data_IF_171059923710
#
_entry.id   IF_171059923710
#
_cell.length_a   1.000
_cell.length_b   1.000
_cell.length_c   1.000
_cell.angle_alpha   90.00
_cell.angle_beta   90.00
_cell.angle_gamma   90.00
#
_symmetry.space_group_name_H-M   'P 1'
#
loop_
_entity.id
_entity.type
_entity.pdbx_description
1 polymer ?
#
# COMPACT_ATOMS: atom_id res chain seq x y z
N UNK A 1 20.53 5.49 -31.81
CA UNK A 1 19.74 3.59 -31.78
C UNK A 1 20.55 2.75 -30.72
N UNK A 2 21.49 2.29 -31.28
CA UNK A 2 22.28 0.93 -30.53
C UNK A 2 22.49 1.17 -29.58
N UNK A 3 22.32 1.99 -28.62
CA UNK A 3 22.90 2.24 -27.11
C UNK A 3 21.47 2.15 -26.55
N UNK A 4 20.70 2.82 -26.97
CA UNK A 4 19.00 2.38 -26.24
C UNK A 4 18.90 1.37 -26.33
N UNK A 5 18.88 0.57 -27.29
CA UNK A 5 18.92 -1.21 -27.37
C UNK A 5 19.43 -1.61 -26.49
N UNK A 6 21.08 -1.52 -26.49
CA UNK A 6 21.34 -2.35 -24.84
C UNK A 6 21.01 -1.90 -23.26
N UNK A 7 20.48 -0.85 -23.12
CA UNK A 7 19.68 -0.47 -22.00
C UNK A 7 18.37 -1.55 -21.72
N UNK A 8 17.43 -1.68 -22.63
CA UNK A 8 16.52 -2.83 -22.77
C UNK A 8 16.83 -3.93 -22.60
N UNK A 9 17.69 -4.34 -23.13
CA UNK A 9 17.86 -5.77 -23.13
C UNK A 9 18.22 -6.26 -21.70
N UNK A 10 19.25 -5.18 -20.82
CA UNK A 10 19.58 -5.61 -19.56
C UNK A 10 18.18 -5.67 -18.42
N UNK A 11 17.54 -5.17 -18.75
CA UNK A 11 16.28 -5.01 -17.84
C UNK A 11 15.20 -6.44 -18.04
N UNK A 12 15.40 -6.85 -19.21
CA UNK A 12 15.20 -8.28 -19.89
C UNK A 12 15.51 -9.57 -19.25
N UNK A 13 16.83 -9.25 -18.73
CA UNK A 13 17.60 -10.57 -18.08
C UNK A 13 17.22 -11.09 -17.06
N UNK A 14 17.06 -9.84 -15.99
CA UNK A 14 16.60 -9.71 -14.77
C UNK A 14 15.46 -10.56 -14.13
N UNK A 15 14.66 -10.97 -14.84
CA UNK A 15 13.41 -11.41 -15.03
C UNK A 15 13.46 -13.09 -15.61
N UNK A 16 14.57 -13.34 -15.84
CA UNK A 16 14.61 -14.91 -16.37
C UNK A 16 15.61 -15.72 -15.23
N UNK A 17 16.49 -15.45 -14.24
CA UNK A 17 16.98 -16.61 -13.85
C UNK A 17 16.04 -17.41 -12.87
N UNK A 18 15.84 -18.76 -13.29
CA UNK A 18 15.41 -19.66 -12.47
C UNK A 18 16.12 -20.01 -11.22
N UNK A 19 15.19 -19.38 -9.99
CA UNK A 19 15.68 -19.89 -8.79
C UNK A 19 15.74 -21.52 -8.71
N UNK A 20 17.23 -21.94 -8.59
CA UNK A 20 17.58 -23.27 -8.31
C UNK A 20 16.82 -23.60 -7.40
N UNK A 21 15.69 -25.27 -7.01
CA UNK A 21 15.69 -25.36 -6.17
C UNK A 21 16.85 -26.23 -5.95
N UNK A 22 17.50 -25.65 -4.30
CA UNK A 22 18.11 -27.48 -3.86
C UNK A 22 16.82 -27.46 -2.59
N UNK A 23 16.63 -28.71 -2.70
CA UNK A 23 15.40 -29.09 -1.61
C UNK A 23 16.64 -29.38 -0.35
N UNK A 24 16.64 -28.78 0.74
CA UNK A 24 16.36 -30.02 1.91
C UNK A 24 16.49 -28.62 2.65
N UNK A 25 15.37 -29.16 3.88
CA UNK A 25 14.83 -28.14 5.32
C UNK A 25 14.67 -26.64 4.95
N UNK A 26 12.82 -26.84 4.48
CA UNK A 26 12.50 -25.18 5.01
C UNK A 26 12.67 -24.99 6.55
N UNK A 27 13.83 -25.02 7.29
CA UNK A 27 13.88 -24.33 8.65
C UNK A 27 12.65 -22.81 7.94
N UNK A 28 11.45 -22.88 8.89
CA UNK A 28 10.41 -22.16 8.94
C UNK A 28 10.65 -21.15 10.19
N UNK A 29 11.82 -21.00 10.01
CA UNK A 29 12.48 -19.27 11.00
C UNK A 29 12.59 -18.36 9.67
N UNK A 30 11.53 -17.45 9.30
CA UNK A 30 11.86 -16.27 8.38
C UNK A 30 10.40 -15.91 7.89
N UNK A 31 9.36 -16.84 7.76
CA UNK A 31 8.22 -15.73 7.27
C UNK A 31 7.72 -15.06 8.74
N UNK A 32 8.21 -14.10 9.15
CA UNK A 32 7.37 -13.03 9.64
C UNK A 32 6.08 -13.15 9.03
N UNK A 33 5.03 -13.94 8.92
CA UNK A 33 3.83 -13.50 9.21
C UNK A 33 3.72 -11.98 9.57
N UNK A 34 3.87 -10.93 8.78
CA UNK A 34 3.14 -9.58 9.23
C UNK A 34 1.90 -9.62 9.36
N UNK A 35 1.56 -9.23 10.68
CA UNK A 35 -0.05 -9.47 11.18
C UNK A 35 -0.84 -8.12 10.64
N UNK A 36 -2.02 -7.80 10.64
CA UNK A 36 -2.42 -6.83 10.21
C UNK A 36 -1.87 -5.95 10.91
N UNK A 37 -2.07 -5.66 12.35
CA UNK A 37 -1.88 -4.65 13.03
C UNK A 37 -0.36 -4.03 12.96
N UNK A 38 0.51 -5.40 12.71
CA UNK A 38 1.69 -4.83 12.63
C UNK A 38 2.44 -4.44 10.93
N UNK A 39 1.29 -4.96 9.96
CA UNK A 39 1.24 -3.71 8.82
C UNK A 39 0.79 -2.75 8.70
N UNK A 40 0.02 -2.43 9.62
CA UNK A 40 -0.80 -1.10 9.47
C UNK A 40 0.35 -0.11 10.58
N UNK A 41 0.82 -0.94 11.27
CA UNK A 41 2.06 0.08 12.11
C UNK A 41 2.59 0.47 11.21
N UNK A 42 3.60 0.00 10.02
CA UNK A 42 4.39 -0.07 9.31
C UNK A 42 3.82 0.63 8.28
N UNK A 43 2.72 1.15 7.86
CA UNK A 43 2.36 1.49 7.03
C UNK A 43 2.44 3.03 7.43
N UNK A 44 1.85 3.05 8.89
CA UNK A 44 1.02 4.72 9.46
C UNK A 44 2.75 4.98 9.70
N UNK A 45 4.20 3.93 9.92
CA UNK A 45 5.18 5.16 10.68
C UNK A 45 5.78 5.39 8.62
N UNK A 46 5.43 4.39 8.15
CA UNK A 46 6.66 5.38 7.01
C UNK A 46 5.95 5.56 5.85
N UNK A 47 5.02 6.38 6.48
CA UNK A 47 3.67 7.08 5.37
C UNK A 47 4.28 8.76 5.43
N UNK A 48 5.08 9.05 4.08
CA UNK A 48 4.91 10.15 3.17
C UNK A 48 4.06 11.20 3.94
N UNK A 49 2.93 11.03 3.50
CA UNK A 49 1.46 12.03 3.92
C UNK A 49 1.43 12.39 5.46
N UNK A 50 1.61 11.85 6.08
CA UNK A 50 1.79 12.00 7.63
C UNK A 50 2.87 12.84 7.97
N UNK A 51 4.04 12.44 7.49
CA UNK A 51 4.82 13.33 7.59
C UNK A 51 5.01 14.72 7.17
N UNK A 52 4.38 14.90 6.20
CA UNK A 52 4.11 15.90 5.70
C UNK A 52 3.23 17.07 6.34
N UNK A 53 2.00 16.14 6.75
CA UNK A 53 1.04 17.15 7.49
C UNK A 53 1.47 17.25 9.05
N UNK A 54 2.16 16.43 9.77
CA UNK A 54 3.19 16.80 10.89
C UNK A 54 3.99 18.02 10.61
N UNK A 55 4.74 18.68 9.76
CA UNK A 55 5.64 19.50 9.41
C UNK A 55 4.19 20.53 9.14
N UNK A 56 3.26 20.80 8.19
CA UNK A 56 1.89 21.27 7.99
C UNK A 56 1.51 21.75 9.84
N UNK A 57 1.26 20.78 10.66
CA UNK A 57 0.58 21.02 12.16
C UNK A 57 1.69 22.01 12.67
N UNK A 58 2.83 22.04 12.08
CA UNK A 58 4.30 22.50 13.07
C UNK A 58 4.44 24.29 12.53
N UNK A 59 4.13 23.99 11.05
CA UNK A 59 3.66 25.53 10.26
C UNK A 59 2.82 26.33 10.86
N UNK A 60 1.58 25.58 11.16
CA UNK A 60 0.27 26.53 11.60
C UNK A 60 0.60 26.62 13.50
N UNK A 61 0.92 25.64 14.32
CA UNK A 61 1.41 26.43 15.15
C UNK A 61 2.43 27.45 15.09
N UNK A 62 3.33 27.64 14.42
CA UNK A 62 4.02 28.93 14.30
C UNK A 62 2.73 30.06 13.87
N UNK A 63 2.52 30.03 12.97
CA UNK A 63 1.23 30.94 12.32
C UNK A 63 0.42 31.42 13.39
N UNK A 64 0.13 30.38 14.67
CA UNK A 64 -0.79 30.86 15.67
C UNK A 64 0.01 30.92 16.50
N UNK A 65 1.04 31.34 16.81
CA UNK A 65 2.07 32.10 17.78
C UNK A 65 2.76 33.46 17.54
N UNK A 66 2.80 34.08 16.04
CA UNK A 66 2.59 34.87 15.55
C UNK A 66 1.56 35.63 15.37
N UNK A 67 0.53 35.28 15.58
CA UNK A 67 -0.84 36.07 15.40
C UNK A 67 -1.54 36.47 16.79
N UNK A 68 -0.82 35.18 17.85
CA UNK A 68 -0.74 35.97 19.27
C UNK A 68 0.07 37.01 19.76
N UNK A 69 1.13 37.12 18.95
CA UNK A 69 2.37 37.80 19.20
C UNK A 69 1.58 39.16 18.43
N UNK A 70 1.50 39.28 17.36
CA UNK A 70 0.84 40.33 16.79
C UNK A 70 -0.19 41.18 17.97
N UNK A 71 -1.60 40.20 18.42
CA UNK A 71 -2.54 40.67 19.23
C UNK A 71 -1.83 41.36 20.66
N UNK A 72 -0.78 40.74 21.20
CA UNK A 72 -0.29 40.68 22.42
C UNK A 72 0.26 42.42 22.03
N UNK A 73 1.31 42.50 20.84
CA UNK A 73 1.67 44.06 20.74
C UNK A 73 1.19 45.05 20.68
N UNK A 74 -0.24 44.55 19.67
CA UNK A 74 -1.25 45.78 19.92
C UNK A 74 -2.15 46.34 20.79
N UNK A 75 -2.30 45.02 21.76
CA UNK A 75 -2.90 45.29 23.31
C UNK A 75 -2.25 46.53 23.88
N UNK A 76 -0.67 46.03 23.78
CA UNK A 76 0.30 46.55 24.66
C UNK A 76 0.50 48.03 23.77
N UNK A 77 0.25 48.29 23.21
CA UNK A 77 0.53 49.53 22.32
C UNK A 77 -0.90 50.86 22.95
N UNK A 78 -1.84 50.33 23.65
CA UNK A 78 -2.80 51.12 24.21
C UNK A 78 -3.79 52.53 22.96
N UNK A 79 -3.00 51.84 22.09
CA UNK A 79 -3.66 53.24 20.41
C UNK A 79 -4.59 51.71 19.76
N UNK A 80 -6.07 52.29 20.14
CA UNK A 80 -6.63 51.56 19.06
C UNK A 80 -7.70 52.71 18.01
N UNK A 81 -7.05 51.68 16.89
CA UNK A 81 -7.11 52.54 15.42
C UNK A 81 -8.35 51.94 15.39
N UNK A 82 -9.65 52.91 14.75
CA UNK A 82 -10.78 52.36 14.61
C UNK A 82 -10.82 52.00 12.86
N UNK A 83 -9.66 51.29 12.46
CA UNK A 83 -9.32 50.35 11.41
C UNK A 83 -10.09 49.00 11.45
N UNK A 84 -10.35 48.38 10.42
CA UNK A 84 -10.76 46.89 10.30
C UNK A 84 -10.11 45.93 11.21
N UNK A 85 -8.66 46.23 10.67
CA UNK A 85 -7.29 45.67 11.27
C UNK A 85 -7.08 45.83 12.47
N UNK A 86 -7.08 47.08 13.29
CA UNK A 86 -7.32 47.19 14.46
C UNK A 86 -8.68 46.78 15.24
N UNK A 87 -9.42 46.78 14.79
CA UNK A 87 -10.91 45.63 15.24
C UNK A 87 -10.35 44.44 15.23
N UNK A 88 -10.38 43.37 14.20
CA UNK A 88 -9.58 42.21 14.54
C UNK A 88 -8.67 41.66 15.24
N UNK A 89 -7.10 42.50 15.46
CA UNK A 89 -6.55 42.70 16.72
C UNK A 89 -7.33 43.02 18.00
N UNK A 90 -7.96 43.31 18.47
CA UNK A 90 -8.50 44.15 19.44
C UNK A 90 -9.80 42.79 19.85
N UNK A 91 -10.39 42.32 19.02
CA UNK A 91 -11.16 40.81 18.83
C UNK A 91 -10.46 39.39 19.05
N UNK A 92 -9.06 39.53 19.11
CA UNK A 92 -8.33 38.43 19.08
C UNK A 92 -8.37 37.69 17.63
N UNK A 93 -9.22 38.24 16.50
CA UNK A 93 -9.36 37.19 15.26
C UNK A 93 -8.76 36.70 14.67
N UNK A 94 -7.44 37.31 14.77
CA UNK A 94 -6.20 36.62 13.85
C UNK A 94 -5.94 35.02 14.37
N UNK A 95 -5.55 35.13 15.98
CA UNK A 95 -5.08 34.18 17.03
C UNK A 95 -6.45 33.37 16.67
N UNK A 96 -7.64 33.13 16.94
CA UNK A 96 -8.68 32.40 16.67
C UNK A 96 -9.11 32.11 14.99
N UNK A 97 -8.63 32.41 13.93
CA UNK A 97 -8.73 32.09 12.97
C UNK A 97 -7.04 31.22 12.94
N UNK A 98 -6.29 31.56 12.98
CA UNK A 98 -5.01 30.39 13.02
C UNK A 98 -5.13 29.08 13.52
N UNK A 99 -5.67 29.17 14.74
CA UNK A 99 -6.17 27.99 15.50
C UNK A 99 -7.27 27.22 14.85
N UNK A 100 -8.46 27.73 14.32
CA UNK A 100 -8.96 27.03 13.80
C UNK A 100 -7.98 26.31 12.34
N UNK A 101 -7.35 26.78 11.48
CA UNK A 101 -6.13 26.48 10.59
C UNK A 101 -5.77 25.14 11.22
N UNK A 102 -5.13 25.53 12.45
CA UNK A 102 -4.12 24.33 13.12
C UNK A 102 -5.54 23.18 13.50
N UNK A 103 -6.02 23.30 13.72
CA UNK A 103 -7.28 22.32 14.29
C UNK A 103 -7.71 21.59 12.96
N UNK A 104 -7.52 21.91 12.23
CA UNK A 104 -8.25 21.50 10.81
C UNK A 104 -6.98 20.49 10.45
N UNK A 105 -5.81 21.24 10.40
CA UNK A 105 -4.59 20.41 10.00
C UNK A 105 -4.61 18.90 11.27
N UNK A 106 -4.83 19.13 12.48
CA UNK A 106 -4.76 17.89 13.24
C UNK A 106 -6.24 16.60 12.89
N UNK A 107 -7.09 17.40 12.57
CA UNK A 107 -8.50 16.54 11.81
C UNK A 107 -8.20 15.82 10.77
N UNK A 108 -7.26 16.34 9.64
CA UNK A 108 -6.43 16.00 8.24
C UNK A 108 -5.54 14.84 8.97
N UNK A 109 -4.93 15.18 10.23
CA UNK A 109 -3.96 13.99 10.48
C UNK A 109 -4.69 12.97 11.17
N UNK A 110 -5.85 12.58 11.66
CA UNK A 110 -6.35 11.90 12.10
C UNK A 110 -6.85 11.01 10.63
N UNK A 111 -7.63 11.74 10.09
CA UNK A 111 -8.36 11.22 8.50
C UNK A 111 -7.04 10.12 7.57
N UNK A 112 -5.83 10.87 7.62
CA UNK A 112 -4.52 10.08 7.00
C UNK A 112 -4.51 9.08 7.73
N UNK A 113 -4.42 8.72 8.68
CA UNK A 113 -4.30 7.72 9.89
C UNK A 113 -5.53 6.71 9.44
N UNK A 114 -6.60 6.98 9.55
CA UNK A 114 -7.60 6.23 9.45
C UNK A 114 -7.48 5.63 7.58
N UNK A 115 -7.32 6.37 6.69
CA UNK A 115 -7.53 6.15 5.22
C UNK A 115 -6.23 5.12 4.86
N UNK A 116 -4.58 5.50 6.04
CA UNK A 116 -3.62 4.20 5.74
C UNK A 116 -4.73 3.10 6.18
N UNK A 117 -4.95 2.82 7.39
CA UNK A 117 -5.57 1.79 8.57
C UNK A 117 -6.30 1.24 7.63
N UNK A 118 -7.33 1.82 6.37
CA UNK A 118 -8.35 1.16 5.21
C UNK A 118 -7.66 0.53 4.00
N UNK A 119 -6.58 1.26 3.78
CA UNK A 119 -5.90 0.83 2.54
C UNK A 119 -4.91 -0.56 2.84
N UNK A 120 -4.58 -0.65 4.11
CA UNK A 120 -3.67 -1.45 4.75
C UNK A 120 -4.40 -2.73 4.58
N UNK A 121 -5.52 -2.71 5.05
CA UNK A 121 -6.52 -3.66 5.82
C UNK A 121 -7.06 -4.52 4.71
N UNK A 122 -7.39 -3.91 4.18
CA UNK A 122 -8.05 -4.15 2.26
C UNK A 122 -7.11 -4.44 1.13
N UNK A 123 -5.82 -4.26 1.57
CA UNK A 123 -4.63 -4.83 0.67
C UNK A 123 -4.06 -5.94 1.52
N UNK A 124 -3.91 -6.38 2.76
CA UNK A 124 -3.73 -7.23 3.39
C UNK A 124 -5.07 -8.63 2.92
N UNK A 125 -6.07 -7.98 3.35
CA UNK A 125 -6.86 -9.56 3.12
C UNK A 125 -6.99 -9.77 1.50
N UNK A 126 -6.90 -9.10 0.71
CA UNK A 126 -6.32 -9.15 -0.35
C UNK A 126 -5.32 -9.82 -1.18
N UNK A 127 -4.46 -9.84 -0.20
CA UNK A 127 -3.11 -11.01 -0.30
C UNK A 127 -3.68 -12.33 0.11
N UNK A 128 -4.28 -12.56 1.02
CA UNK A 128 -4.57 -13.58 1.94
C UNK A 128 -5.40 -14.51 0.86
N UNK A 129 -6.97 -13.49 0.22
CA UNK A 129 -7.32 -14.25 -0.85
C UNK A 129 -7.12 -14.64 -1.74
N UNK A 130 -6.17 -13.60 -2.16
CA UNK A 130 -5.00 -14.65 -3.47
C UNK A 130 -4.24 -15.53 -3.11
N UNK A 131 -3.77 -15.48 -2.13
CA UNK A 131 -2.94 -17.00 -1.91
C UNK A 131 -4.38 -18.00 -1.62
N UNK A 132 -5.62 -18.26 -1.01
CA UNK A 132 -6.18 -19.19 -1.17
C UNK A 132 -6.78 -19.69 -2.59
N UNK A 133 -6.68 -18.35 -3.30
CA UNK A 133 -7.01 -18.66 -4.88
C UNK A 133 -6.18 -18.98 -5.59
N UNK A 134 -4.79 -19.19 -5.49
CA UNK A 134 -3.61 -19.76 -5.18
C UNK A 134 -3.54 -21.41 -5.26
N UNK A 135 -4.23 -21.17 -3.96
CA UNK A 135 -4.30 -22.80 -3.76
C UNK A 135 -5.19 -23.44 -3.96
N UNK A 136 -5.99 -23.32 -4.75
CA UNK A 136 -7.03 -24.09 -5.18
C UNK A 136 -6.86 -24.35 -6.56
N UNK A 137 -6.21 -23.24 -7.22
CA UNK A 137 -5.86 -23.19 -8.88
C UNK A 137 -4.83 -24.68 -8.62
N UNK A 138 -3.75 -24.57 -7.78
CA UNK A 138 -2.37 -24.99 -7.87
C UNK A 138 -3.34 -26.99 -7.53
N UNK A 139 -4.46 -26.84 -6.49
CA UNK A 139 -4.64 -28.08 -6.64
C UNK A 139 -5.64 -28.75 -7.48
N UNK A 140 -6.62 -27.97 -8.57
CA UNK A 140 -6.73 -28.32 -9.68
C UNK A 140 -5.78 -28.67 -10.80
N UNK A 141 -4.93 -27.75 -10.78
CA UNK A 141 -3.95 -28.21 -12.17
C UNK A 141 -3.41 -29.41 -11.71
N UNK A 142 -3.27 -29.62 -10.35
CA UNK A 142 -2.66 -31.39 -9.71
C UNK A 142 -3.28 -32.02 -10.92
N UNK A 143 -5.15 -31.88 -10.12
CA UNK A 143 -6.14 -33.17 -10.70
C UNK A 143 -5.57 -32.89 -12.00
N UNK A 144 -6.01 -32.25 -13.08
CA UNK A 144 -5.97 -32.64 -14.12
C UNK A 144 -4.82 -32.69 -14.90
N UNK A 145 -3.37 -32.85 -14.34
CA UNK A 145 -2.29 -33.85 -14.63
C UNK A 145 -2.40 -34.93 -14.32
N UNK A 146 -2.91 -35.45 -13.41
CA UNK A 146 -3.14 -36.82 -12.83
C UNK A 146 -4.16 -37.11 -13.86
N UNK A 147 -5.29 -36.44 -14.06
CA UNK A 147 -6.05 -37.36 -15.04
C UNK A 147 -5.58 -37.37 -16.51
N UNK A 148 -4.37 -36.66 -16.89
CA UNK A 148 -4.11 -36.75 -18.00
C UNK A 148 -3.06 -37.98 -18.02
N UNK A 149 -2.71 -37.94 -16.92
CA UNK A 149 -1.21 -39.06 -16.61
C UNK A 149 -2.14 -40.54 -16.58
N UNK A 150 -3.23 -40.34 -16.39
CA UNK A 150 -4.45 -41.57 -16.14
C UNK A 150 -4.81 -41.93 -17.38
N UNK A 151 -4.94 -41.10 -18.34
CA UNK A 151 -5.57 -41.42 -19.53
C UNK A 151 -4.65 -41.92 -20.60
N UNK A 152 -3.00 -40.91 -20.29
CA UNK A 152 -2.02 -41.49 -21.39
C UNK A 152 -2.00 -42.91 -21.07
N UNK A 153 -1.70 -43.63 -19.55
CA UNK A 153 -1.49 -45.08 -19.15
C UNK A 153 -2.56 -45.91 -20.01
N UNK A 154 -3.54 -45.76 -19.83
CA UNK A 154 -4.85 -46.24 -20.83
C UNK A 154 -4.82 -46.33 -21.96
N UNK A 155 -3.86 -45.25 -22.74
CA UNK A 155 -3.93 -45.17 -23.98
C UNK A 155 -2.96 -45.78 -24.43
N UNK A 156 -1.95 -46.46 -23.62
CA UNK A 156 -0.71 -46.97 -23.94
C UNK A 156 -1.02 -48.40 -24.22
N UNK A 157 -2.05 -48.69 -23.14
CA UNK A 157 -2.63 -50.20 -22.78
C UNK A 157 -3.22 -50.26 -24.02
N UNK A 158 -3.81 -49.21 -25.05
CA UNK A 158 -5.01 -49.51 -25.94
C UNK A 158 -6.31 -49.75 -25.48
N UNK A 159 -6.51 -49.23 -23.90
CA UNK A 159 -8.08 -48.93 -23.58
C UNK A 159 -8.86 -47.97 -24.04
N UNK A 160 -8.42 -46.44 -24.46
CA UNK A 160 -8.90 -45.56 -24.49
C UNK A 160 -8.63 -44.85 -26.04
N UNK A 161 -9.07 -44.09 -26.40
CA UNK A 161 -8.86 -43.68 -28.00
C UNK A 161 -7.74 -42.65 -27.86
N UNK A 162 -7.19 -42.46 -28.94
CA UNK A 162 -6.23 -41.35 -29.10
C UNK A 162 -6.75 -39.57 -29.04
N UNK A 163 -8.25 -39.63 -29.66
CA UNK A 163 -9.05 -38.61 -28.73
C UNK A 163 -9.22 -38.04 -27.89
N UNK A 164 -9.73 -39.40 -27.03
CA UNK A 164 -9.70 -38.89 -25.58
C UNK A 164 -8.37 -38.29 -24.98
N UNK A 165 -6.91 -38.89 -25.42
CA UNK A 165 -5.50 -38.10 -25.23
C UNK A 165 -5.77 -36.65 -25.41
N UNK A 166 -6.04 -36.73 -26.44
CA UNK A 166 -6.10 -35.04 -26.92
C UNK A 166 -6.81 -34.37 -26.78
N UNK A 167 -8.23 -34.29 -26.03
CA UNK A 167 -8.68 -33.86 -25.13
C UNK A 167 -8.00 -33.67 -23.99
N UNK A 168 -7.58 -34.49 -23.00
CA UNK A 168 -6.92 -34.88 -21.97
C UNK A 168 -5.49 -33.50 -21.52
N UNK A 169 -5.12 -33.49 -23.04
CA UNK A 169 -3.98 -32.76 -23.34
C UNK A 169 -4.32 -30.88 -23.22
N UNK A 170 -4.97 -30.95 -24.31
CA UNK A 170 -5.93 -29.81 -24.21
C UNK A 170 -6.73 -28.93 -23.04
N UNK A 171 -7.02 -30.20 -22.31
CA UNK A 171 -7.61 -29.61 -21.10
C UNK A 171 -6.37 -29.03 -19.91
N UNK A 172 -4.97 -30.26 -19.94
CA UNK A 172 -4.24 -29.30 -19.47
C UNK A 172 -3.08 -27.94 -19.56
N UNK A 173 -3.45 -28.16 -21.42
CA UNK A 173 -3.17 -26.82 -21.22
C UNK A 173 -3.66 -25.31 -21.49
N UNK A 174 -5.03 -25.53 -21.31
CA UNK A 174 -6.25 -24.82 -21.25
C UNK A 174 -6.71 -24.26 -19.15
N UNK A 175 -6.00 -25.12 -18.54
CA UNK A 175 -6.16 -25.02 -17.10
C UNK A 175 -4.34 -24.80 -16.18
#
# INVERSE_FOLDING_TARGET
MKRIFAGILLISIMITTPLISYGDNISTEGIKSLSLEKAIEEGIKNSSQLKINDLEIEAKKVELSEARYQEKKYKKSDFSIGTVEGFQLDANMLSKKAEFALEEEKLKKDYIIEDIKYNVTRAYYGVLQSEDYLKVTNSNLENIQRNRDIIKKKFDLGTVSKSDLLMADIALNEG
#
